data_IF_286625194029
#
_entry.id   IF_286625194029
#
_cell.length_a   1.000
_cell.length_b   1.000
_cell.length_c   1.000
_cell.angle_alpha   90.00
_cell.angle_beta   90.00
_cell.angle_gamma   90.00
#
_symmetry.space_group_name_H-M   'P 1'
#
loop_
_entity.id
_entity.type
_entity.pdbx_description
1 polymer ?
#
# COMPACT_ATOMS: atom_id res chain seq x y z
N UNK A 1 50.96 -1.50 -37.88
CA UNK A 1 49.39 -2.36 -37.35
C UNK A 1 49.98 -1.99 -35.69
N UNK A 2 48.10 -1.29 -35.53
CA UNK A 2 48.30 -1.16 -34.41
C UNK A 2 46.83 -2.27 -33.71
N UNK A 3 47.41 -3.06 -32.81
CA UNK A 3 47.21 -4.13 -31.63
C UNK A 3 46.59 -3.46 -30.64
N UNK A 4 45.29 -3.85 -30.87
CA UNK A 4 43.95 -2.91 -29.50
C UNK A 4 44.38 -4.57 -28.68
N UNK A 5 45.14 -4.43 -27.48
CA UNK A 5 44.92 -5.10 -26.57
C UNK A 5 44.20 -4.55 -25.44
N UNK A 6 42.44 -5.35 -25.66
CA UNK A 6 41.58 -4.97 -24.64
C UNK A 6 41.66 -5.95 -23.62
N UNK A 7 42.64 -5.42 -22.52
CA UNK A 7 43.26 -6.28 -20.79
C UNK A 7 41.72 -6.11 -20.12
N UNK A 8 40.80 -6.71 -19.90
CA UNK A 8 39.35 -7.05 -18.97
C UNK A 8 40.37 -7.35 -18.22
N UNK A 9 40.61 -6.84 -17.09
CA UNK A 9 41.27 -6.99 -15.90
C UNK A 9 40.24 -6.86 -14.74
N UNK A 10 40.38 -8.27 -13.71
CA UNK A 10 39.20 -8.07 -13.18
C UNK A 10 39.81 -7.49 -11.83
N UNK A 11 40.11 -6.20 -11.72
CA UNK A 11 39.57 -5.18 -10.64
C UNK A 11 38.86 -5.54 -9.39
N UNK A 12 38.62 -6.34 -8.52
CA UNK A 12 37.86 -6.57 -7.67
C UNK A 12 37.98 -6.97 -5.88
N UNK A 13 39.66 -7.33 -5.86
CA UNK A 13 40.01 -7.81 -4.82
C UNK A 13 40.66 -6.98 -4.20
N UNK A 14 41.32 -6.23 -4.58
CA UNK A 14 42.14 -5.01 -3.71
C UNK A 14 42.18 -3.54 -3.44
N UNK A 15 40.66 -3.38 -3.72
CA UNK A 15 40.49 -1.79 -3.55
C UNK A 15 39.81 -1.48 -2.04
N UNK A 16 39.97 -2.28 -0.74
CA UNK A 16 39.44 -2.28 0.09
C UNK A 16 40.40 -2.29 1.24
N UNK A 17 41.10 -1.24 1.85
CA UNK A 17 40.54 -0.22 2.76
C UNK A 17 41.39 0.57 3.02
N UNK A 18 40.89 1.96 2.50
CA UNK A 18 41.95 3.61 2.97
C UNK A 18 41.10 4.33 3.48
N UNK A 19 41.45 4.83 4.21
CA UNK A 19 40.22 5.80 5.22
C UNK A 19 40.09 7.59 4.79
N UNK A 20 40.55 7.69 3.73
CA UNK A 20 40.46 9.18 3.28
C UNK A 20 40.01 9.53 2.06
N UNK A 21 39.15 8.81 1.10
CA UNK A 21 38.28 9.16 -0.16
C UNK A 21 36.88 10.17 0.44
N UNK A 22 37.45 11.59 0.52
CA UNK A 22 36.30 12.70 0.48
C UNK A 22 35.02 12.41 -0.23
N UNK A 23 33.97 12.96 -0.54
CA UNK A 23 33.13 13.10 -1.53
C UNK A 23 33.58 14.27 -2.53
N UNK A 24 33.75 13.55 -3.77
CA UNK A 24 34.60 14.65 -4.60
C UNK A 24 35.44 14.25 -5.16
N UNK A 25 36.19 13.40 -4.42
CA UNK A 25 37.64 12.83 -4.94
C UNK A 25 37.75 12.39 -5.91
N UNK A 26 38.86 11.85 -6.99
CA UNK A 26 39.16 11.02 -7.90
C UNK A 26 39.83 10.06 -7.90
N UNK A 27 39.64 8.73 -8.28
CA UNK A 27 40.78 7.53 -8.09
C UNK A 27 41.24 7.39 -9.51
N UNK A 28 42.85 7.98 -9.30
CA UNK A 28 43.71 7.87 -10.47
C UNK A 28 44.20 6.93 -10.38
N UNK A 29 44.79 5.98 -12.11
CA UNK A 29 45.48 4.83 -11.65
C UNK A 29 46.54 5.24 -12.74
N UNK A 30 47.46 4.50 -12.73
CA UNK A 30 48.74 4.51 -13.23
C UNK A 30 49.36 3.25 -13.52
N UNK A 31 49.05 2.47 -14.72
CA UNK A 31 49.90 1.19 -15.11
C UNK A 31 51.13 1.83 -15.63
N UNK A 32 52.54 0.85 -15.98
CA UNK A 32 53.85 0.55 -16.07
C UNK A 32 54.09 -0.86 -16.42
N UNK A 33 54.73 -1.36 -17.37
CA UNK A 33 55.44 -2.37 -17.80
C UNK A 33 56.61 -2.53 -17.46
N UNK A 34 57.14 -3.23 -16.63
CA UNK A 34 58.33 -3.71 -16.11
C UNK A 34 59.28 -4.26 -16.80
N UNK A 35 60.78 -4.33 -16.86
CA UNK A 35 60.98 -5.17 -17.09
C UNK A 35 60.93 -6.77 -16.94
N UNK A 36 60.45 -7.62 -17.86
CA UNK A 36 60.35 -8.91 -17.60
C UNK A 36 58.60 -9.01 -17.13
N UNK A 37 57.88 -8.20 -17.83
CA UNK A 37 56.45 -8.09 -18.50
C UNK A 37 55.38 -8.35 -17.45
N UNK A 38 56.05 -7.72 -16.23
CA UNK A 38 54.86 -7.49 -14.48
C UNK A 38 54.49 -6.36 -15.24
N UNK A 39 53.09 -6.13 -14.26
CA UNK A 39 52.53 -4.54 -14.28
C UNK A 39 52.49 -4.21 -13.26
N UNK A 40 53.02 -3.14 -13.11
CA UNK A 40 52.97 -2.31 -11.92
C UNK A 40 51.96 -1.26 -12.11
N UNK A 41 50.96 -0.88 -10.82
CA UNK A 41 49.88 -0.19 -10.85
C UNK A 41 50.23 0.81 -9.81
N UNK A 42 50.26 2.10 -10.10
CA UNK A 42 49.64 3.21 -9.41
C UNK A 42 48.44 4.13 -8.91
N UNK A 43 47.77 3.72 -7.45
CA UNK A 43 46.34 4.59 -7.69
C UNK A 43 47.06 6.08 -6.72
N UNK A 44 46.36 6.84 -6.90
CA UNK A 44 46.44 8.14 -6.20
C UNK A 44 44.78 8.45 -6.41
N UNK A 45 44.38 9.22 -5.15
CA UNK A 45 43.40 10.11 -4.50
C UNK A 45 43.66 11.43 -4.88
N UNK A 46 42.55 12.34 -5.67
CA UNK A 46 42.98 13.47 -5.86
C UNK A 46 41.77 14.25 -5.57
N UNK A 47 41.55 14.95 -4.50
CA UNK A 47 40.21 16.36 -3.99
C UNK A 47 40.53 17.14 -5.07
N UNK A 48 39.44 17.32 -6.40
CA UNK A 48 39.21 18.01 -7.04
C UNK A 48 40.01 18.60 -8.06
N UNK A 49 40.23 17.86 -9.13
CA UNK A 49 40.98 18.32 -9.91
C UNK A 49 41.34 17.16 -11.26
N UNK A 50 41.80 17.32 -12.26
CA UNK A 50 42.78 16.24 -13.40
C UNK A 50 43.39 15.08 -12.63
N UNK A 51 43.42 14.31 -12.85
CA UNK A 51 44.58 13.24 -12.68
C UNK A 51 46.22 13.75 -13.04
N UNK A 52 47.01 13.56 -12.10
CA UNK A 52 48.42 13.88 -12.71
C UNK A 52 48.68 12.97 -13.72
N UNK A 53 49.85 13.96 -14.76
CA UNK A 53 50.30 13.28 -16.01
C UNK A 53 50.49 12.02 -15.66
N UNK A 54 49.81 11.17 -16.67
CA UNK A 54 50.23 10.08 -16.96
C UNK A 54 49.19 8.84 -15.84
N UNK A 55 48.33 9.50 -15.05
CA UNK A 55 47.07 8.45 -14.08
C UNK A 55 46.14 9.08 -15.44
N UNK A 56 45.31 7.50 -15.67
CA UNK A 56 44.10 7.78 -16.07
C UNK A 56 42.97 7.31 -14.89
N UNK A 57 42.04 8.52 -15.16
CA UNK A 57 40.79 8.60 -14.15
C UNK A 57 39.89 7.06 -14.31
N UNK A 58 40.06 6.59 -13.55
CA UNK A 58 39.15 5.07 -13.42
C UNK A 58 37.59 5.33 -12.76
N UNK A 59 37.82 6.56 -11.72
CA UNK A 59 35.86 6.97 -11.36
C UNK A 59 36.22 8.25 -10.12
N UNK A 60 35.42 9.10 -11.16
CA UNK A 60 35.04 10.20 -9.98
C UNK A 60 34.14 9.94 -8.86
N UNK A 61 33.99 10.20 -7.51
CA UNK A 61 33.36 9.25 -6.60
C UNK A 61 32.14 10.49 -6.64
N UNK A 62 32.11 11.35 -7.39
CA UNK A 62 30.60 12.70 -7.56
C UNK A 62 30.49 11.59 -8.52
N UNK A 63 30.45 10.90 -9.77
CA UNK A 63 29.61 9.99 -10.30
C UNK A 63 28.91 8.78 -9.56
N UNK A 64 29.77 8.24 -8.31
CA UNK A 64 29.01 7.40 -7.57
C UNK A 64 27.67 7.60 -6.59
N UNK A 65 27.18 8.93 -6.99
CA UNK A 65 25.87 9.66 -5.84
C UNK A 65 24.76 8.56 -6.33
N UNK A 66 24.91 7.97 -7.79
CA UNK A 66 23.71 6.92 -8.05
C UNK A 66 23.70 5.21 -8.08
N UNK A 67 24.97 5.31 -6.87
CA UNK A 67 24.64 4.18 -6.41
C UNK A 67 24.84 3.68 -5.23
N UNK A 68 25.06 4.51 -4.34
CA UNK A 68 24.88 4.36 -2.84
C UNK A 68 23.82 5.25 -1.91
N UNK A 69 22.91 5.14 -1.31
CA UNK A 69 22.12 5.40 -0.45
C UNK A 69 22.00 6.92 -0.64
N UNK A 70 21.86 7.67 -1.65
CA UNK A 70 21.38 8.67 -2.04
C UNK A 70 20.08 8.91 -1.40
N UNK A 71 19.40 9.31 -0.40
CA UNK A 71 17.95 9.66 0.25
C UNK A 71 17.34 10.54 -1.20
N UNK A 72 17.66 10.47 -2.40
CA UNK A 72 17.29 10.81 -3.41
C UNK A 72 16.43 9.88 -4.26
N UNK A 73 17.07 8.77 -3.72
CA UNK A 73 16.25 7.53 -3.95
C UNK A 73 14.90 6.98 -3.74
N UNK A 74 15.05 7.23 -2.53
CA UNK A 74 13.52 7.07 -1.39
C UNK A 74 13.09 8.18 -1.73
N UNK A 75 13.07 9.42 -1.65
CA UNK A 75 12.43 10.41 -1.82
C UNK A 75 11.96 10.91 -2.22
N UNK A 76 12.65 10.57 -3.82
CA UNK A 76 12.66 10.94 -5.45
C UNK A 76 13.48 11.90 -5.37
N UNK A 77 13.80 12.27 -6.60
CA UNK A 77 14.26 12.94 -7.42
C UNK A 77 13.84 14.52 -7.85
N UNK A 78 12.54 14.69 -7.79
CA UNK A 78 11.98 15.58 -8.01
C UNK A 78 11.59 15.98 -9.79
N UNK A 79 11.69 14.86 -10.53
CA UNK A 79 12.12 14.95 -11.85
C UNK A 79 10.69 15.49 -12.83
N UNK A 80 9.28 15.25 -11.59
CA UNK A 80 7.94 15.46 -12.07
C UNK A 80 7.98 17.40 -12.07
N UNK A 81 9.11 17.72 -11.12
CA UNK A 81 8.78 18.94 -10.80
C UNK A 81 7.76 19.28 -9.35
N UNK A 82 7.36 20.68 -9.79
CA UNK A 82 6.26 20.81 -8.63
C UNK A 82 4.70 20.58 -8.64
N UNK A 83 3.79 19.72 -8.18
CA UNK A 83 2.64 19.70 -8.21
C UNK A 83 1.54 20.71 -7.37
N UNK A 84 0.83 20.89 -8.07
CA UNK A 84 -0.31 21.96 -7.33
C UNK A 84 -1.80 21.79 -7.51
N UNK A 85 -2.70 21.59 -7.56
CA UNK A 85 -4.04 21.47 -6.93
C UNK A 85 -4.66 22.55 -6.62
N UNK A 86 -4.77 23.54 -7.55
CA UNK A 86 -5.70 24.95 -6.53
C UNK A 86 -7.03 25.04 -6.12
N UNK A 87 -7.75 23.90 -7.10
CA UNK A 87 -9.29 23.97 -7.28
C UNK A 87 -10.16 22.99 -8.13
N UNK A 88 -10.75 22.07 -7.75
CA UNK A 88 -11.28 21.46 -8.98
C UNK A 88 -10.94 20.19 -8.32
N UNK A 89 -11.66 18.85 -9.26
CA UNK A 89 -11.18 18.02 -9.32
C UNK A 89 -9.86 17.62 -10.59
N UNK A 90 -9.44 16.33 -10.09
CA UNK A 90 -8.06 15.82 -11.20
C UNK A 90 -7.78 14.53 -10.48
N UNK A 91 -7.80 13.54 -11.33
CA UNK A 91 -7.26 12.54 -11.52
C UNK A 91 -5.60 12.02 -11.61
N UNK A 92 -5.06 11.58 -10.98
CA UNK A 92 -3.47 11.28 -11.09
C UNK A 92 -3.04 9.90 -11.47
N UNK A 93 -3.06 10.00 -13.13
CA UNK A 93 -3.30 8.71 -13.84
C UNK A 93 -1.62 8.47 -14.35
N UNK A 94 -0.50 8.50 -13.29
CA UNK A 94 0.44 7.93 -13.52
C UNK A 94 1.05 7.09 -11.81
N UNK A 95 1.28 6.30 -12.00
CA UNK A 95 1.89 5.91 -10.86
C UNK A 95 3.72 6.27 -10.49
N UNK A 96 3.85 6.72 -9.34
CA UNK A 96 5.38 6.86 -8.93
C UNK A 96 6.04 8.00 -9.61
N UNK A 97 5.26 9.13 -9.51
CA UNK A 97 5.44 10.71 -10.11
C UNK A 97 6.62 11.23 -8.57
N UNK A 98 7.98 11.68 -9.41
CA UNK A 98 8.43 12.18 -8.10
C UNK A 98 8.54 13.60 -8.17
N UNK A 99 7.82 14.52 -6.98
CA UNK A 99 7.73 16.00 -7.35
C UNK A 99 9.12 16.66 -6.57
N UNK A 100 8.81 17.84 -6.15
CA UNK A 100 10.07 18.69 -5.75
C UNK A 100 8.97 19.49 -4.62
N UNK A 101 7.95 19.54 -4.39
CA UNK A 101 6.78 19.80 -3.50
C UNK A 101 5.39 19.63 -4.50
N UNK A 102 4.05 19.08 -3.17
CA UNK A 102 2.93 18.30 -3.82
C UNK A 102 2.39 19.03 -2.46
N UNK A 103 1.11 19.55 -3.58
CA UNK A 103 0.23 20.70 -2.66
C UNK A 103 -1.45 19.99 -3.30
N UNK A 104 -2.52 19.70 -2.76
CA UNK A 104 -3.43 19.64 -2.53
C UNK A 104 -4.20 20.94 -1.80
N UNK A 105 -5.04 22.05 -2.66
CA UNK A 105 -5.62 23.26 -1.84
C UNK A 105 -6.74 22.50 -1.26
N UNK A 106 -7.09 23.52 -0.22
CA UNK A 106 -8.96 23.47 -0.42
C UNK A 106 -9.74 23.67 -1.12
N UNK A 107 -10.60 22.80 -0.57
CA UNK A 107 -11.68 22.72 -1.77
C UNK A 107 -11.39 21.69 -2.75
N UNK A 108 -10.14 21.43 -3.59
CA UNK A 108 -9.29 20.56 -4.30
C UNK A 108 -9.78 19.40 -4.20
N UNK A 109 -10.23 18.19 -4.78
CA UNK A 109 -10.39 17.05 -5.02
C UNK A 109 -9.15 16.37 -5.87
N UNK A 110 -8.24 15.07 -5.38
CA UNK A 110 -7.66 14.94 -6.21
C UNK A 110 -7.94 12.94 -5.99
N UNK A 111 -8.25 12.59 -7.01
CA UNK A 111 -8.13 10.88 -7.34
C UNK A 111 -7.16 10.45 -7.69
N UNK A 112 -6.39 9.37 -7.12
CA UNK A 112 -5.66 8.39 -7.53
C UNK A 112 -5.61 7.27 -7.56
N UNK A 113 -5.31 6.32 -8.13
CA UNK A 113 -5.47 4.71 -8.27
C UNK A 113 -4.50 4.16 -6.73
N UNK A 114 -5.41 3.20 -6.34
CA UNK A 114 -4.44 2.24 -5.48
C UNK A 114 -3.09 2.01 -5.84
N UNK A 115 -2.30 2.19 -4.44
CA UNK A 115 -1.19 1.92 -4.98
C UNK A 115 -0.03 2.69 -5.55
N UNK A 116 -0.71 3.62 -5.81
CA UNK A 116 0.14 5.29 -5.72
C UNK A 116 0.88 5.62 -4.74
N UNK A 117 2.29 5.79 -5.59
CA UNK A 117 3.17 6.24 -4.48
C UNK A 117 3.86 8.15 -4.83
N UNK A 118 3.36 8.68 -3.67
CA UNK A 118 3.99 10.23 -4.35
C UNK A 118 5.51 10.34 -3.54
N UNK A 119 6.38 10.89 -4.00
CA UNK A 119 7.40 10.95 -3.64
C UNK A 119 7.30 12.72 -3.49
N UNK A 120 8.16 12.93 -2.21
CA UNK A 120 8.72 14.75 -2.73
C UNK A 120 9.69 14.80 -2.03
N UNK A 121 10.65 15.48 -2.72
CA UNK A 121 12.20 16.35 -2.32
C UNK A 121 12.13 17.11 -1.14
N UNK A 122 11.05 17.61 -1.72
CA UNK A 122 10.51 19.09 -0.41
C UNK A 122 9.54 18.76 0.42
N UNK A 123 8.18 19.02 0.34
CA UNK A 123 7.28 19.14 1.31
C UNK A 123 5.88 18.36 0.25
N UNK A 124 5.14 18.06 1.50
CA UNK A 124 3.78 17.89 1.09
C UNK A 124 2.76 17.95 1.43
N UNK A 125 1.60 18.62 1.16
CA UNK A 125 0.81 19.01 1.85
C UNK A 125 -1.12 19.17 1.46
N UNK A 126 -1.71 18.46 2.03
CA UNK A 126 -3.06 17.97 1.77
C UNK A 126 -3.75 19.17 2.68
N UNK A 127 -4.35 20.03 2.32
CA UNK A 127 -5.83 20.58 2.66
C UNK A 127 -6.88 20.43 2.11
N UNK A 128 -6.73 19.89 0.99
CA UNK A 128 -8.15 19.55 0.16
C UNK A 128 -8.45 17.53 0.73
N UNK A 129 -9.47 17.03 -0.20
CA UNK A 129 -9.16 15.65 -0.25
C UNK A 129 -8.35 14.85 -1.28
N UNK A 130 -8.18 13.65 -0.92
CA UNK A 130 -7.48 12.71 -1.78
C UNK A 130 -8.58 11.29 -1.88
N UNK A 131 -8.86 11.06 -2.62
CA UNK A 131 -9.57 10.15 -2.76
C UNK A 131 -8.70 8.66 -3.57
N UNK A 132 -8.76 7.81 -2.58
CA UNK A 132 -8.19 6.37 -3.04
C UNK A 132 -8.66 5.33 -4.15
N UNK A 133 -8.42 5.65 -4.84
CA UNK A 133 -9.59 4.14 -5.65
C UNK A 133 -9.44 2.58 -5.04
N UNK A 134 -10.58 2.17 -4.80
CA UNK A 134 -10.63 0.72 -4.27
C UNK A 134 -9.97 -0.08 -5.07
N UNK A 135 -9.54 -1.17 -4.28
CA UNK A 135 -8.86 -2.41 -5.22
C UNK A 135 -10.14 -3.22 -5.90
N UNK A 136 -10.19 -3.56 -6.94
CA UNK A 136 -11.64 -4.57 -7.26
C UNK A 136 -11.44 -5.61 -7.07
N UNK A 137 -12.19 -6.28 -6.59
CA UNK A 137 -11.91 -7.91 -5.96
C UNK A 137 -12.99 -8.09 -5.32
N UNK A 138 -14.26 -7.57 -5.49
CA UNK A 138 -15.43 -8.22 -5.05
C UNK A 138 -15.15 -10.12 -5.39
N UNK A 139 -15.63 -10.77 -4.24
CA UNK A 139 -16.12 -12.15 -4.37
C UNK A 139 -17.17 -12.34 -4.85
N UNK A 140 -17.44 -13.47 -5.91
CA UNK A 140 -18.30 -13.72 -6.98
C UNK A 140 -19.83 -13.74 -6.92
N UNK A 141 -20.05 -13.80 -7.29
CA UNK A 141 -22.21 -14.21 -7.52
C UNK A 141 -22.62 -15.35 -6.96
N UNK A 142 -23.46 -15.84 -6.74
CA UNK A 142 -24.70 -16.76 -6.95
C UNK A 142 -26.07 -16.04 -7.21
N UNK A 143 -26.01 -16.87 -8.36
CA UNK A 143 -26.94 -16.10 -9.40
C UNK A 143 -28.27 -17.32 -9.10
N UNK A 144 -29.17 -17.15 -7.93
CA UNK A 144 -30.64 -17.61 -8.23
C UNK A 144 -31.11 -17.16 -9.56
N UNK A 145 -31.50 -18.32 -10.38
CA UNK A 145 -32.53 -18.18 -11.61
C UNK A 145 -33.36 -19.00 -11.06
N UNK A 146 -34.27 -18.37 -10.80
CA UNK A 146 -35.80 -18.42 -10.44
C UNK A 146 -35.83 -19.11 -8.97
N UNK A 147 -36.83 -20.13 -8.77
CA UNK A 147 -37.07 -20.42 -7.46
C UNK A 147 -36.60 -22.15 -6.88
N UNK A 148 -35.79 -22.43 -7.48
CA UNK A 148 -35.42 -23.85 -7.95
C UNK A 148 -33.83 -24.36 -8.36
N UNK A 149 -32.98 -23.18 -8.93
CA UNK A 149 -31.74 -23.68 -9.52
C UNK A 149 -30.94 -22.84 -8.84
N UNK A 150 -29.47 -22.80 -8.39
CA UNK A 150 -28.67 -22.23 -8.14
C UNK A 150 -27.52 -22.06 -9.59
N UNK A 151 -27.32 -21.10 -10.25
CA UNK A 151 -25.87 -20.94 -10.62
C UNK A 151 -24.80 -20.79 -9.99
N UNK A 152 -24.01 -21.39 -9.07
CA UNK A 152 -23.11 -20.67 -8.13
C UNK A 152 -21.74 -20.34 -9.47
N UNK A 153 -21.25 -19.23 -9.39
CA UNK A 153 -20.22 -18.50 -9.81
C UNK A 153 -19.36 -17.74 -8.53
N UNK A 154 -18.60 -18.89 -7.84
CA UNK A 154 -18.24 -18.33 -6.44
C UNK A 154 -16.65 -18.22 -6.91
N UNK A 155 -16.26 -16.87 -7.42
CA UNK A 155 -15.05 -16.51 -7.13
C UNK A 155 -14.68 -16.09 -5.71
N UNK A 156 -13.37 -16.90 -4.73
CA UNK A 156 -13.25 -15.99 -4.02
C UNK A 156 -13.02 -14.36 -4.03
N UNK A 157 -13.15 -13.47 -2.64
CA UNK A 157 -12.94 -12.44 -3.07
C UNK A 157 -11.19 -12.38 -2.97
N UNK A 158 -10.49 -11.11 -3.40
CA UNK A 158 -9.10 -10.84 -3.75
C UNK A 158 -8.63 -11.14 -1.92
N UNK A 159 -7.58 -11.84 -1.88
CA UNK A 159 -7.07 -11.42 -0.55
C UNK A 159 -6.57 -10.08 -0.10
N UNK A 160 -6.68 -9.63 1.23
CA UNK A 160 -5.93 -8.72 1.58
C UNK A 160 -4.46 -9.05 1.75
N UNK A 161 -4.02 -8.08 2.46
CA UNK A 161 -2.77 -8.23 2.83
C UNK A 161 -2.35 -9.38 3.21
N UNK A 162 -3.17 -10.00 4.46
CA UNK A 162 -3.32 -10.98 4.87
C UNK A 162 -3.20 -12.83 4.05
N UNK A 163 -2.93 -12.95 2.97
CA UNK A 163 -2.86 -13.20 2.10
C UNK A 163 -3.90 -14.31 2.44
N UNK A 164 -4.94 -14.30 2.67
CA UNK A 164 -6.23 -15.14 3.03
C UNK A 164 -7.00 -14.30 2.26
N UNK A 165 -8.71 -14.92 1.25
CA UNK A 165 -9.35 -14.43 1.05
C UNK A 165 -11.30 -14.54 1.88
N UNK A 166 -11.91 -13.71 1.81
CA UNK A 166 -13.17 -13.55 2.56
C UNK A 166 -13.70 -15.09 2.12
N UNK A 167 -14.06 -15.65 3.11
CA UNK A 167 -15.06 -17.36 2.36
C UNK A 167 -16.55 -17.11 1.83
N UNK A 168 -16.90 -17.18 1.21
CA UNK A 168 -18.67 -17.05 0.53
C UNK A 168 -19.40 -17.95 1.19
N UNK A 169 -20.86 -16.96 1.21
CA UNK A 169 -22.06 -18.04 1.89
C UNK A 169 -21.86 -19.70 1.71
N UNK A 170 -22.92 -20.66 1.95
CA UNK A 170 -23.13 -21.95 1.54
C UNK A 170 -24.87 -21.64 0.96
N UNK A 171 -25.34 -22.45 0.49
CA UNK A 171 -26.70 -22.50 -0.08
C UNK A 171 -27.50 -23.59 0.03
N UNK A 172 -28.41 -24.06 0.23
CA UNK A 172 -29.62 -25.20 0.14
C UNK A 172 -31.14 -24.77 0.95
N UNK A 173 -31.05 -25.93 1.23
CA UNK A 173 -32.41 -25.98 1.82
C UNK A 173 -32.40 -26.35 3.26
N UNK A 174 -31.21 -26.75 3.87
CA UNK A 174 -30.60 -27.08 5.19
C UNK A 174 -30.03 -26.24 6.21
N UNK A 175 -29.61 -26.09 6.83
CA UNK A 175 -28.65 -25.63 7.59
C UNK A 175 -27.27 -25.02 6.78
N UNK A 176 -27.22 -23.54 6.71
CA UNK A 176 -25.98 -23.28 6.03
C UNK A 176 -25.31 -22.65 6.44
N UNK A 177 -24.06 -22.50 6.65
CA UNK A 177 -23.01 -21.88 7.83
C UNK A 177 -22.60 -20.69 6.24
N UNK A 178 -22.34 -19.40 7.35
CA UNK A 178 -22.22 -18.21 6.92
C UNK A 178 -20.32 -18.33 6.45
N UNK A 179 -20.43 -17.11 5.16
CA UNK A 179 -18.77 -17.37 5.08
C UNK A 179 -17.50 -17.03 6.11
N UNK A 180 -16.50 -17.74 6.58
CA UNK A 180 -15.13 -16.96 7.82
C UNK A 180 -15.33 -15.75 6.77
N UNK A 181 -14.76 -14.97 8.23
CA UNK A 181 -13.67 -13.70 7.81
C UNK A 181 -12.42 -14.25 7.48
N UNK A 182 -11.81 -13.32 6.48
CA UNK A 182 -10.29 -13.56 6.45
C UNK A 182 -9.79 -12.58 7.44
N UNK A 183 -8.86 -13.47 7.76
CA UNK A 183 -7.53 -12.94 9.21
C UNK A 183 -7.06 -11.62 8.22
N UNK A 184 -7.01 -10.80 9.53
CA UNK A 184 -6.09 -9.48 9.28
C UNK A 184 -4.50 -9.70 9.47
N UNK A 185 -3.41 -8.55 9.32
CA UNK A 185 -2.38 -8.41 9.44
C UNK A 185 -2.07 -8.50 11.08
N UNK A 186 -1.33 -9.16 11.89
CA UNK A 186 -0.57 -8.85 13.10
C UNK A 186 0.43 -7.32 13.14
N UNK A 187 -0.06 -6.19 14.55
CA UNK A 187 0.17 -5.05 14.22
C UNK A 187 2.18 -5.38 14.00
N UNK A 188 2.87 -6.43 14.17
CA UNK A 188 4.24 -6.93 13.48
C UNK A 188 4.08 -6.65 12.09
N UNK A 189 3.55 -7.14 11.57
CA UNK A 189 3.18 -7.44 10.03
C UNK A 189 2.94 -6.46 9.03
N UNK A 190 2.15 -5.10 10.07
CA UNK A 190 1.56 -4.39 9.67
C UNK A 190 2.24 -3.06 10.01
N UNK A 191 3.41 -3.33 10.54
CA UNK A 191 4.77 -2.24 10.39
C UNK A 191 5.79 -2.38 9.12
N UNK A 192 5.70 -3.68 8.72
CA UNK A 192 6.66 -3.78 7.44
C UNK A 192 5.95 -3.52 6.09
N UNK A 193 4.58 -3.46 6.13
CA UNK A 193 3.96 -2.74 4.99
C UNK A 193 3.53 -1.32 4.92
N UNK A 194 4.93 -0.95 4.70
CA UNK A 194 5.55 0.54 4.10
C UNK A 194 4.93 0.98 2.87
N UNK A 195 5.24 0.53 1.80
CA UNK A 195 5.06 0.33 0.45
C UNK A 195 3.98 -0.69 0.55
N UNK A 196 2.87 -0.89 0.18
CA UNK A 196 2.16 -1.32 0.45
C UNK A 196 1.84 -2.16 -1.51
N UNK A 197 2.16 -1.36 -2.61
CA UNK A 197 2.16 -1.47 -3.88
C UNK A 197 0.41 -1.21 -4.06
N UNK A 198 -0.22 -1.74 -5.41
CA UNK A 198 -1.53 -1.70 -5.53
C UNK A 198 -2.76 -2.59 -4.92
N UNK A 199 -2.04 -3.63 -3.64
CA UNK A 199 -2.73 -4.68 -3.16
C UNK A 199 -3.10 -3.64 -1.43
N UNK A 200 -4.26 -3.37 -1.40
CA UNK A 200 -4.66 -3.29 -0.35
C UNK A 200 -5.79 -4.13 0.68
N UNK A 201 -7.35 -3.80 0.97
CA UNK A 201 -7.84 -4.24 1.85
C UNK A 201 -8.43 -5.69 0.94
N UNK A 202 -8.36 -6.61 1.20
CA UNK A 202 -9.35 -7.95 0.55
C UNK A 202 -11.11 -7.41 0.81
N UNK A 203 -11.16 -8.12 -0.94
CA UNK A 203 -13.03 -8.33 -0.87
C UNK A 203 -13.45 -8.84 -0.09
N UNK A 204 -14.52 -8.73 -0.07
CA UNK A 204 -15.87 -9.28 0.93
C UNK A 204 -16.60 -10.16 0.21
N UNK A 205 -16.53 -11.64 1.16
CA UNK A 205 -16.90 -12.96 0.21
C UNK A 205 -18.47 -12.59 -0.04
N UNK A 206 -18.93 -13.55 -1.30
CA UNK A 206 -20.04 -13.75 -2.00
C UNK A 206 -21.28 -14.53 -0.76
N UNK A 207 -22.44 -13.86 -1.03
CA UNK A 207 -23.87 -13.99 -0.53
C UNK A 207 -24.09 -14.42 -1.89
N UNK A 208 -25.94 -13.90 -1.80
CA UNK A 208 -26.21 -14.22 -3.35
C UNK A 208 -25.95 -13.04 -4.42
N UNK A 209 -24.91 -11.69 -3.95
CA UNK A 209 -24.53 -11.19 -4.72
C UNK A 209 -23.32 -10.56 -4.25
N UNK A 210 -22.61 -9.72 -4.73
CA UNK A 210 -21.29 -10.31 -4.68
C UNK A 210 -20.38 -8.88 -3.35
N UNK A 211 -19.53 -9.61 -2.82
CA UNK A 211 -19.16 -9.21 -1.82
C UNK A 211 -18.58 -7.37 -2.17
N UNK A 212 -18.07 -6.41 -0.82
CA UNK A 212 -17.90 -5.36 -1.38
C UNK A 212 -16.43 -5.35 -1.57
N UNK A 213 -15.74 -4.30 -2.20
CA UNK A 213 -14.36 -4.35 -2.84
C UNK A 213 -13.34 -4.20 -1.73
N UNK A 214 -12.11 -4.48 -1.64
CA UNK A 214 -11.04 -3.80 -0.83
C UNK A 214 -10.78 -2.03 -1.26
N UNK A 215 -10.57 -1.58 0.27
CA UNK A 215 -10.14 -0.02 0.32
C UNK A 215 -8.59 -0.02 -0.64
N UNK A 216 -8.20 0.86 -1.11
CA UNK A 216 -7.16 1.16 -1.74
C UNK A 216 -6.07 1.75 -0.93
N UNK A 217 -4.73 2.20 -1.99
CA UNK A 217 -3.66 2.21 -0.85
C UNK A 217 -2.68 3.07 -1.65
N UNK A 218 -2.37 4.25 -0.43
CA UNK A 218 -1.05 5.53 -0.95
C UNK A 218 -0.16 5.19 -0.17
N UNK A 219 0.69 5.60 -0.40
CA UNK A 219 2.22 5.81 0.12
C UNK A 219 2.54 7.48 -0.25
N UNK A 220 2.98 7.96 0.67
CA UNK A 220 3.83 9.44 0.44
C UNK A 220 5.04 9.47 1.26
N UNK A 221 6.10 9.62 0.24
CA UNK A 221 7.25 9.69 1.10
C UNK A 221 8.02 10.91 0.23
N UNK A 222 8.10 11.94 1.78
CA UNK A 222 9.14 13.32 1.47
C UNK A 222 10.32 13.56 2.78
N UNK A 223 10.99 14.31 1.88
CA UNK A 223 12.41 14.34 2.61
C UNK A 223 12.03 15.80 3.45
N UNK A 224 11.29 16.69 3.12
CA UNK A 224 10.27 17.48 4.39
C UNK A 224 9.51 17.19 4.58
N UNK A 225 8.73 17.96 4.71
CA UNK A 225 7.20 17.72 6.16
C UNK A 225 6.45 17.52 5.45
N UNK A 226 5.73 16.44 6.29
CA UNK A 226 4.53 16.14 5.25
C UNK A 226 3.33 16.83 6.16
N UNK A 227 2.47 17.35 5.81
CA UNK A 227 0.62 17.74 6.50
C UNK A 227 -0.35 17.86 5.90
N UNK A 228 -0.86 16.56 6.77
CA UNK A 228 -2.34 16.51 6.05
C UNK A 228 -3.41 17.08 7.29
N UNK A 229 -4.23 18.47 6.68
CA UNK A 229 -5.16 19.15 7.24
C UNK A 229 -6.46 18.93 6.27
N UNK A 230 -6.38 18.45 5.31
CA UNK A 230 -7.50 17.86 4.57
C UNK A 230 -7.70 16.35 4.86
N UNK A 231 -8.21 16.00 4.49
CA UNK A 231 -8.88 14.00 4.10
C UNK A 231 -8.62 13.66 3.26
N UNK A 232 -7.54 12.56 3.73
CA UNK A 232 -7.52 11.01 2.84
C UNK A 232 -8.29 9.85 3.09
N UNK A 233 -9.07 9.21 2.21
CA UNK A 233 -10.04 8.51 1.69
C UNK A 233 -9.70 7.44 1.20
N UNK A 234 -9.92 6.07 1.64
CA UNK A 234 -8.84 4.80 1.21
C UNK A 234 -10.49 3.67 1.95
N UNK A 235 -11.28 3.59 2.24
CA UNK A 235 -12.09 3.14 2.80
C UNK A 235 -13.08 1.71 1.88
N UNK A 236 -13.31 0.72 2.12
CA UNK A 236 -13.73 -0.53 1.81
C UNK A 236 -14.82 -0.14 0.99
N UNK A 237 -15.33 -0.65 0.01
CA UNK A 237 -16.74 -0.86 -0.71
C UNK A 237 -17.74 -1.67 0.00
N UNK A 238 -19.38 -0.96 0.54
CA UNK A 238 -20.03 -1.72 0.44
C UNK A 238 -20.20 -2.85 -0.95
N UNK A 239 -21.10 -3.79 -0.30
CA UNK A 239 -21.54 -5.09 -1.25
C UNK A 239 -22.80 -4.29 -2.14
N UNK A 240 -22.92 -4.12 -3.14
CA UNK A 240 -24.05 -4.16 -4.01
C UNK A 240 -25.29 -5.16 -3.89
N UNK A 241 -25.98 -4.74 -2.69
CA UNK A 241 -27.15 -5.68 -2.12
C UNK A 241 -26.94 -7.39 -1.82
N UNK A 242 -28.15 -7.88 -1.71
CA UNK A 242 -27.64 -9.25 -1.00
C UNK A 242 -27.02 -9.80 -0.25
N UNK A 243 -26.69 -10.89 0.11
CA UNK A 243 -26.08 -11.39 1.52
C UNK A 243 -24.68 -11.28 1.45
N UNK A 244 -23.73 -10.25 0.93
CA UNK A 244 -22.48 -9.70 0.70
C UNK A 244 -21.78 -9.66 1.49
N UNK A 245 -20.39 -9.91 1.96
CA UNK A 245 -20.03 -9.32 3.22
C UNK A 245 -18.86 -7.72 2.44
N UNK A 246 -18.80 -7.30 3.74
CA UNK A 246 -18.32 -5.91 3.24
C UNK A 246 -16.78 -6.10 2.82
N UNK A 247 -15.77 -4.91 2.26
CA UNK A 247 -14.55 -4.73 1.71
C UNK A 247 -14.09 -4.34 3.00
N UNK A 248 -12.80 -4.92 3.14
CA UNK A 248 -11.65 -4.29 3.65
C UNK A 248 -11.15 -3.03 3.67
N UNK A 249 -10.46 -2.22 4.81
CA UNK A 249 -10.53 -1.33 4.73
C UNK A 249 -9.06 -0.87 3.75
N UNK A 250 -8.88 0.42 3.66
CA UNK A 250 -7.38 0.81 2.60
C UNK A 250 -5.91 0.77 3.90
N UNK A 251 -4.91 1.55 3.05
CA UNK A 251 -3.71 1.49 3.72
C UNK A 251 -3.17 2.76 3.28
N UNK A 252 -2.36 3.72 4.42
CA UNK A 252 -1.90 4.49 3.82
C UNK A 252 -0.44 4.83 5.07
N UNK A 253 0.38 5.13 4.52
CA UNK A 253 1.80 5.47 4.48
C UNK A 253 2.30 7.09 4.89
N UNK A 254 2.52 7.73 5.73
CA UNK A 254 2.85 9.19 5.26
C UNK A 254 4.35 8.73 6.21
N UNK A 255 5.62 8.71 5.31
CA UNK A 255 6.75 8.89 6.33
C UNK A 255 7.77 10.33 5.29
N UNK A 256 8.16 10.76 6.56
CA UNK A 256 8.91 11.53 6.31
C UNK A 256 10.51 11.68 6.87
N UNK A 257 11.39 12.24 6.42
CA UNK A 257 12.56 12.43 6.94
C UNK A 257 12.88 13.34 8.39
N UNK A 258 11.68 14.52 8.24
CA UNK A 258 11.51 15.74 9.14
C UNK A 258 10.59 15.51 10.43
N UNK A 259 8.97 15.56 9.43
CA UNK A 259 8.08 15.34 10.73
C UNK A 259 7.07 14.91 9.50
N UNK A 260 5.68 14.26 10.25
CA UNK A 260 4.05 14.08 9.74
C UNK A 260 3.67 15.17 10.27
N UNK A 261 2.58 15.63 10.24
CA UNK A 261 1.85 16.46 11.16
C UNK A 261 0.16 15.81 10.31
N UNK A 262 -0.40 15.58 11.30
CA UNK A 262 -2.21 14.94 10.65
C UNK A 262 -2.98 15.84 11.84
N UNK A 263 -3.97 17.05 11.01
CA UNK A 263 -4.59 17.47 11.90
C UNK A 263 -6.27 17.57 11.19
N UNK A 264 -6.23 16.60 10.18
CA UNK A 264 -7.10 16.05 8.96
C UNK A 264 -7.74 15.14 9.30
N UNK A 265 -8.36 14.63 8.79
CA UNK A 265 -8.95 13.16 8.83
C UNK A 265 -8.17 12.16 7.37
N UNK A 266 -7.69 11.13 8.37
CA UNK A 266 -7.62 9.36 7.40
C UNK A 266 -8.31 8.97 7.88
N UNK A 267 -9.13 8.07 6.88
CA UNK A 267 -10.34 7.31 6.53
C UNK A 267 -10.30 6.24 5.94
N UNK A 268 -9.68 4.85 6.71
CA UNK A 268 -9.27 3.50 5.38
C UNK A 268 -9.91 2.38 6.92
N UNK A 269 -11.44 3.05 7.08
CA UNK A 269 -12.26 1.63 8.17
C UNK A 269 -12.54 0.86 6.88
N UNK A 270 -13.27 -0.65 7.51
CA UNK A 270 -13.80 -1.60 6.45
C UNK A 270 -15.26 -1.35 6.37
N UNK A 271 -15.61 -1.67 5.10
CA UNK A 271 -17.28 -1.37 4.64
C UNK A 271 -18.51 -2.27 5.42
N UNK A 272 -19.68 -1.91 5.64
CA UNK A 272 -20.47 -2.63 6.41
C UNK A 272 -21.09 -3.83 5.55
N UNK A 273 -21.21 -5.16 6.26
CA UNK A 273 -21.84 -5.95 5.22
C UNK A 273 -23.31 -5.66 5.14
N UNK A 274 -23.98 -6.35 3.79
CA UNK A 274 -24.87 -6.02 3.77
C UNK A 274 -26.00 -6.61 4.45
N UNK A 275 -27.59 -5.87 4.61
CA UNK A 275 -28.67 -6.31 5.66
C UNK A 275 -28.93 -7.88 4.94
N UNK A 276 -29.51 -8.46 5.90
CA UNK A 276 -30.17 -9.63 5.54
C UNK A 276 -31.46 -9.32 3.76
N UNK A 277 -31.83 -10.31 3.09
CA UNK A 277 -32.85 -10.03 2.53
C UNK A 277 -33.80 -11.55 2.09
N UNK A 278 -35.26 -11.99 1.56
CA UNK A 278 -35.93 -12.91 1.88
C UNK A 278 -35.13 -14.04 1.52
N UNK A 279 -34.28 -14.16 0.73
CA UNK A 279 -33.71 -15.32 0.77
C UNK A 279 -32.52 -15.57 1.10
N UNK A 280 -31.68 -15.09 2.04
CA UNK A 280 -30.26 -14.37 2.32
C UNK A 280 -29.79 -13.71 3.49
N UNK A 281 -28.91 -14.41 4.09
CA UNK A 281 -28.68 -13.91 5.70
C UNK A 281 -27.55 -12.65 5.62
N UNK A 282 -27.28 -11.83 6.26
CA UNK A 282 -26.45 -11.14 6.22
C UNK A 282 -25.20 -11.06 6.53
N UNK A 283 -24.52 -9.92 5.57
CA UNK A 283 -22.89 -10.20 5.31
C UNK A 283 -22.05 -9.56 6.44
N UNK A 284 -21.12 -10.40 6.41
CA UNK A 284 -20.37 -10.07 7.73
C UNK A 284 -19.34 -8.13 7.74
N UNK A 285 -19.16 -7.54 8.40
CA UNK A 285 -18.28 -6.62 8.02
C UNK A 285 -17.03 -6.55 7.98
N UNK A 286 -16.46 -5.68 7.10
CA UNK A 286 -15.44 -5.68 6.71
C UNK A 286 -13.98 -5.42 7.70
N UNK A 287 -12.98 -5.75 7.85
CA UNK A 287 -11.76 -5.59 8.87
C UNK A 287 -11.42 -3.84 8.43
N UNK A 288 -10.58 -3.37 9.35
CA UNK A 288 -10.35 -1.68 9.01
C UNK A 288 -8.84 -1.97 8.50
N UNK A 289 -8.37 -1.03 8.11
CA UNK A 289 -7.21 -0.55 7.60
C UNK A 289 -6.01 -0.32 8.26
N UNK A 290 -5.26 0.05 7.47
CA UNK A 290 -3.81 0.11 8.26
C UNK A 290 -3.60 2.07 8.01
N UNK A 291 -2.74 2.38 9.07
CA UNK A 291 -2.02 3.73 9.10
C UNK A 291 -0.82 3.84 9.66
N UNK A 292 0.70 4.14 8.76
CA UNK A 292 1.21 3.93 8.92
C UNK A 292 2.16 5.60 8.77
N UNK A 293 2.55 6.45 10.25
CA UNK A 293 2.97 8.02 10.47
C UNK A 293 4.53 7.63 10.58
N UNK A 294 5.22 7.98 10.08
CA UNK A 294 6.81 7.48 10.37
C UNK A 294 7.62 8.93 9.70
N UNK A 295 8.23 9.38 11.29
CA UNK A 295 9.32 10.66 10.83
C UNK A 295 9.53 10.73 12.27
N UNK A 296 10.90 11.20 12.45
CA UNK A 296 11.25 11.79 13.54
C UNK A 296 10.70 12.46 14.88
N UNK A 297 9.71 13.66 14.12
CA UNK A 297 8.40 14.06 14.77
C UNK A 297 7.27 13.53 13.98
N UNK A 298 6.08 13.09 14.91
CA UNK A 298 5.01 12.84 14.60
C UNK A 298 3.92 13.59 15.88
N UNK A 299 2.78 14.43 15.15
CA UNK A 299 1.56 15.11 15.79
C UNK A 299 0.69 14.66 15.09
N UNK A 300 -0.08 13.57 15.57
CA UNK A 300 -1.51 13.66 14.81
C UNK A 300 -2.46 14.12 15.93
N UNK A 301 -2.77 15.42 15.44
CA UNK A 301 -4.16 15.46 16.14
C UNK A 301 -5.61 15.86 15.55
N UNK A 302 -5.60 15.31 14.33
CA UNK A 302 -6.52 14.92 13.73
C UNK A 302 -7.39 13.48 14.01
N UNK A 303 -8.33 13.44 13.18
CA UNK A 303 -9.06 12.28 12.98
C UNK A 303 -8.40 11.03 12.04
N UNK A 304 -8.48 9.26 12.75
CA UNK A 304 -8.02 8.17 12.25
C UNK A 304 -8.87 7.67 12.10
N UNK A 305 -9.20 7.50 10.95
CA UNK A 305 -10.95 6.21 11.36
C UNK A 305 -10.42 4.70 10.81
N UNK A 306 -9.90 4.04 11.35
CA UNK A 306 -9.62 2.36 10.97
C UNK A 306 -10.43 1.30 11.52
N UNK A 307 -11.57 1.58 11.91
CA UNK A 307 -12.73 0.91 12.23
C UNK A 307 -12.99 -0.34 11.74
N UNK A 308 -13.24 -1.66 11.73
CA UNK A 308 -14.42 -2.54 11.25
C UNK A 308 -15.39 -2.30 10.91
N UNK A 309 -16.15 -2.45 10.07
CA UNK A 309 -17.43 -2.32 8.96
C UNK A 309 -18.52 -2.99 10.55
N UNK A 310 -19.43 -2.62 10.05
CA UNK A 310 -20.82 -2.92 10.96
C UNK A 310 -21.33 -4.47 9.74
N UNK A 311 -21.43 -5.62 10.57
CA UNK A 311 -22.29 -6.64 10.08
C UNK A 311 -24.05 -5.74 9.38
N UNK A 312 -23.99 -6.94 8.43
CA UNK A 312 -25.63 -6.35 8.02
C UNK A 312 -26.48 -6.70 8.87
N UNK A 313 -27.94 -5.97 9.01
CA UNK A 313 -28.54 -6.31 9.84
C UNK A 313 -29.36 -7.82 9.41
N UNK A 314 -29.83 -8.32 10.65
CA UNK A 314 -31.32 -9.37 10.28
C UNK A 314 -32.34 -9.08 9.79
N UNK A 315 -32.70 -10.28 9.14
CA UNK A 315 -34.45 -9.75 8.67
C UNK A 315 -35.12 -10.83 9.71
N UNK A 316 -36.07 -10.18 10.34
CA UNK A 316 -37.35 -11.44 11.02
C UNK A 316 -38.14 -12.39 10.22
N UNK A 317 -37.94 -12.33 9.05
CA UNK A 317 -39.39 -13.00 8.42
C UNK A 317 -38.11 -14.86 7.95
N UNK A 318 -39.24 -15.56 8.15
CA UNK A 318 -38.74 -17.19 7.81
C UNK A 318 -38.28 -17.16 6.28
N UNK A 319 -37.28 -17.61 6.44
CA UNK A 319 -36.87 -18.19 5.16
C UNK A 319 -37.50 -19.08 4.60
N UNK A 320 -37.79 -18.96 3.20
CA UNK A 320 -38.32 -20.25 2.58
C UNK A 320 -37.65 -21.17 2.15
N UNK A 321 -38.02 -22.33 1.69
CA UNK A 321 -37.25 -23.61 1.16
C UNK A 321 -35.76 -23.45 0.75
N UNK A 322 -35.66 -22.39 0.09
CA UNK A 322 -34.45 -22.01 -0.51
C UNK A 322 -33.44 -21.08 -0.06
N UNK A 323 -32.25 -21.29 0.73
CA UNK A 323 -31.56 -19.88 1.39
C UNK A 323 -30.16 -19.98 1.47
N UNK A 324 -30.02 -18.75 1.64
CA UNK A 324 -28.44 -18.32 1.20
C UNK A 324 -27.60 -17.56 2.80
N UNK A 325 -26.69 -17.87 3.07
CA UNK A 325 -25.88 -17.61 4.28
C UNK A 325 -25.17 -16.13 3.84
N UNK A 326 -24.78 -15.68 5.00
CA UNK A 326 -23.84 -14.38 4.76
C UNK A 326 -22.39 -14.48 4.33
N UNK A 327 -22.46 -13.65 3.19
CA UNK A 327 -20.80 -13.63 3.00
C UNK A 327 -19.66 -13.63 4.12
N UNK A 328 -18.82 -13.65 4.57
CA UNK A 328 -17.68 -12.85 5.17
C UNK A 328 -16.91 -11.58 4.78
N UNK A 329 -16.72 -10.91 5.51
CA UNK A 329 -16.10 -9.29 5.48
C UNK A 329 -14.66 -9.90 4.99
N UNK A 330 -14.35 -9.02 4.24
CA UNK A 330 -12.32 -8.37 3.46
C UNK A 330 -11.65 -8.53 4.66
N UNK A 331 -10.23 -8.64 4.79
CA UNK A 331 -9.81 -8.05 5.33
C UNK A 331 -8.61 -6.96 5.52
N UNK A 332 -7.66 -6.44 6.28
CA UNK A 332 -6.67 -5.44 6.09
C UNK A 332 -5.84 -5.61 7.33
N UNK A 333 -5.62 -3.98 8.09
CA UNK A 333 -5.18 -4.34 9.48
C UNK A 333 -6.35 -5.07 10.33
N UNK A 334 -7.51 -4.99 10.23
CA UNK A 334 -8.29 -6.02 11.15
C UNK A 334 -8.77 -7.17 10.81
N UNK A 335 -9.47 -8.13 10.94
CA UNK A 335 -10.11 -9.67 10.44
C UNK A 335 -11.56 -9.01 10.15
N UNK A 336 -11.31 -9.80 8.78
CA UNK A 336 -13.26 -9.34 8.57
C UNK A 336 -13.83 -10.32 9.58
N UNK A 337 -15.36 -9.78 9.27
CA UNK A 337 -16.42 -10.71 9.98
C UNK A 337 -16.96 -11.67 9.17
N UNK A 338 -17.60 -12.65 10.44
CA UNK A 338 -18.23 -13.97 9.31
C UNK A 338 -19.74 -13.56 9.42
N UNK A 339 -19.81 -13.91 7.89
CA UNK A 339 -21.32 -14.12 7.87
C UNK A 339 -22.34 -14.43 8.17
N UNK A 340 -23.57 -14.53 8.48
CA UNK A 340 -24.72 -14.72 9.19
C UNK A 340 -25.11 -16.74 8.74
N UNK A 341 -24.84 -17.54 9.65
CA UNK A 341 -25.61 -18.55 9.42
C UNK A 341 -27.05 -18.82 9.84
N UNK A 342 -27.37 -19.63 8.30
CA UNK A 342 -28.87 -19.81 8.37
C UNK A 342 -29.56 -21.17 8.92
N UNK A 343 -30.17 -21.18 10.60
CA UNK A 343 -30.19 -22.38 10.95
C UNK A 343 -31.62 -23.14 10.55
N UNK A 344 -32.67 -24.02 10.92
CA UNK A 344 -33.94 -24.32 10.51
C UNK A 344 -35.11 -23.22 11.49
N UNK A 345 -34.36 -22.40 12.61
CA UNK A 345 -34.82 -22.07 13.51
C UNK A 345 -34.90 -20.88 13.37
N UNK A 346 -34.20 -20.23 12.24
CA UNK A 346 -33.91 -18.92 11.86
C UNK A 346 -32.28 -18.84 11.69
N UNK A 347 -32.02 -17.37 11.67
CA UNK A 347 -30.42 -16.89 11.40
C UNK A 347 -29.87 -16.45 12.58
N UNK A 348 -28.49 -16.83 12.52
CA UNK A 348 -27.46 -15.96 14.00
C UNK A 348 -27.15 -15.30 13.01
N UNK A 349 -26.70 -14.09 13.70
CA UNK A 349 -25.97 -13.02 13.39
C UNK A 349 -25.03 -12.95 12.95
N UNK A 350 -24.63 -12.04 11.83
CA UNK A 350 -23.22 -11.63 11.36
C UNK A 350 -22.53 -11.09 12.13
N UNK A 351 -21.20 -10.83 12.02
CA UNK A 351 -19.98 -10.48 12.57
C UNK A 351 -19.73 -9.48 12.15
N UNK A 352 -19.23 -8.33 13.12
CA UNK A 352 -18.46 -6.75 12.73
C UNK A 352 -17.06 -7.19 12.28
N UNK A 353 -16.52 -7.16 11.06
CA UNK A 353 -15.00 -6.48 10.87
C UNK A 353 -14.45 -6.18 12.33
N UNK A 354 -13.19 -6.78 12.67
CA UNK A 354 -12.06 -5.99 13.71
C UNK A 354 -11.45 -4.84 13.30
N UNK A 355 -11.24 -4.00 13.84
CA UNK A 355 -10.47 -2.50 13.69
C UNK A 355 -9.00 -3.30 13.01
N UNK A 356 -8.62 -1.93 12.50
CA UNK A 356 -7.10 -2.05 11.91
C UNK A 356 -6.03 -1.77 12.65
N UNK A 357 -4.87 -0.81 11.92
CA UNK A 357 -3.75 -0.70 13.06
C UNK A 357 -3.56 1.31 12.78
N UNK A 358 -3.72 1.62 13.94
CA UNK A 358 -2.69 2.76 13.76
C UNK A 358 -1.18 2.96 14.31
N UNK A 359 -0.51 2.52 13.50
CA UNK A 359 1.31 2.91 13.79
C UNK A 359 2.20 3.93 13.55
N UNK A 360 2.49 4.49 14.84
CA UNK A 360 3.39 5.44 14.94
C UNK A 360 5.01 5.21 15.05
N UNK A 361 6.03 5.68 14.25
CA UNK A 361 7.35 5.33 14.34
C UNK A 361 8.23 6.55 14.28
N UNK A 362 8.43 6.94 15.31
CA UNK A 362 9.14 7.84 15.66
C UNK A 362 11.06 8.14 15.59
N UNK A 363 11.42 7.57 14.12
CA UNK A 363 12.33 7.22 13.77
C UNK A 363 13.03 7.62 12.53
N UNK A 364 13.74 8.27 11.47
CA UNK A 364 13.70 8.54 10.00
C UNK A 364 13.51 7.35 9.34
N UNK A 365 12.70 7.56 8.22
CA UNK A 365 12.18 6.10 7.45
C UNK A 365 13.31 5.87 6.53
N UNK A 366 14.47 6.53 6.40
CA UNK A 366 15.55 6.37 5.16
C UNK A 366 16.08 4.60 5.74
N UNK A 367 16.06 4.61 7.28
CA UNK A 367 16.65 3.45 7.46
C UNK A 367 15.99 1.96 6.97
N UNK A 368 14.75 2.25 6.68
CA UNK A 368 13.63 1.09 6.64
C UNK A 368 12.83 0.73 5.38
N UNK A 369 13.20 1.88 4.07
CA UNK A 369 12.96 1.82 3.01
C UNK A 369 13.51 1.73 1.83
#
# INVERSE_FOLDING_TARGET
MRKNLVVFLTVAAGLMVHPEASYGDKICVKASIGQGAAVKLKRRVVAQGACPSGFMELIDTADLQDLGADSSSVYGNGSAGAFSLASGSLTLNAPNLQFTNFTVASGASLNIASGTVIRCRGSFENRGTINIERQQGTGGTQLLTGNTTITAASSPGRPGPGGSFAASGSYGAEVLFGGIGAPGLSESAARNFLLPGAQGGGGGGAGDLFGGDGGGTLAVLASGAIVNSGQILGFGGMPIQGSGGGGGGGIVTLASMTSVSNAGLIDVHGAKGSDGELYAAPGGGGGGGIVNLFAPIVSNQGQVNISGGLPGAAITDAYPELRISGGAGGSSGGSGGSGATVLNSGSVAAAAGGAGHLLITTADPSALL
#
